data_IF_411871977769
#
_entry.id   IF_411871977769
#
_cell.length_a   1.000
_cell.length_b   1.000
_cell.length_c   1.000
_cell.angle_alpha   90.00
_cell.angle_beta   90.00
_cell.angle_gamma   90.00
#
_symmetry.space_group_name_H-M   'P 1'
#
loop_
_entity.id
_entity.type
_entity.pdbx_description
1 polymer ?
#
# COMPACT_ATOMS: atom_id res chain seq x y z
N UNK A 1 -5.79 -2.06 0.42
CA UNK A 1 -4.30 -1.45 0.35
C UNK A 1 -3.81 -1.98 1.42
N UNK A 2 -2.34 -2.76 1.46
CA UNK A 2 -1.56 -3.30 2.97
C UNK A 2 -0.08 -2.01 2.72
N UNK A 3 0.21 -1.73 4.00
CA UNK A 3 1.22 -0.62 4.43
C UNK A 3 2.14 -1.70 5.31
N UNK A 4 3.33 -1.91 4.81
CA UNK A 4 4.70 -2.36 5.29
C UNK A 4 5.49 -1.09 5.58
N UNK A 5 6.36 -1.32 4.49
CA UNK A 5 7.71 -0.59 4.41
C UNK A 5 7.47 0.89 5.31
N UNK A 6 6.32 1.70 4.25
CA UNK A 6 6.12 2.95 4.38
C UNK A 6 5.86 3.73 5.84
N UNK A 7 5.15 3.05 7.00
CA UNK A 7 4.99 2.75 8.13
C UNK A 7 6.15 2.76 9.11
N UNK A 8 7.22 1.53 8.67
CA UNK A 8 8.47 1.24 9.28
C UNK A 8 9.35 2.66 8.95
N UNK A 9 9.39 3.07 7.94
CA UNK A 9 10.22 4.38 7.67
C UNK A 9 9.64 5.27 7.96
N UNK A 10 8.30 5.91 8.88
CA UNK A 10 7.94 6.80 9.09
C UNK A 10 8.29 6.44 10.93
N UNK A 11 8.41 5.37 11.19
CA UNK A 11 8.76 5.04 12.69
C UNK A 11 10.58 5.26 12.95
N UNK A 12 10.87 4.86 12.17
CA UNK A 12 12.48 5.39 11.91
C UNK A 12 13.47 4.69 11.58
N UNK A 13 12.79 3.71 10.48
CA UNK A 13 13.74 2.93 9.75
C UNK A 13 14.41 3.43 8.39
N UNK A 14 15.52 3.35 8.14
CA UNK A 14 17.10 3.58 7.84
C UNK A 14 16.84 3.20 6.31
N UNK A 15 16.21 1.94 6.35
CA UNK A 15 16.25 0.96 5.06
C UNK A 15 17.84 0.44 4.97
N UNK A 16 18.73 0.13 6.15
CA UNK A 16 19.94 -0.78 6.10
C UNK A 16 19.73 -2.01 5.21
N UNK A 17 18.88 -2.50 5.22
CA UNK A 17 18.86 -3.66 5.10
C UNK A 17 19.58 -5.20 5.81
N UNK A 18 19.66 -4.81 6.81
CA UNK A 18 20.06 -5.85 7.78
C UNK A 18 19.07 -5.99 8.83
N UNK A 19 18.39 -6.57 8.30
CA UNK A 19 16.97 -6.65 9.52
C UNK A 19 17.13 -8.36 9.65
N UNK A 20 17.87 -9.34 9.00
CA UNK A 20 17.89 -10.96 9.18
C UNK A 20 19.03 -10.98 9.96
N UNK A 21 20.19 -10.00 10.33
CA UNK A 21 21.21 -9.81 11.40
C UNK A 21 21.43 -9.67 12.28
N UNK A 22 19.90 -9.49 13.04
CA UNK A 22 19.27 -8.55 14.26
C UNK A 22 19.85 -7.92 14.83
N UNK A 23 20.74 -6.92 13.78
CA UNK A 23 21.85 -6.03 14.01
C UNK A 23 21.25 -4.47 13.62
N UNK A 24 19.69 -4.15 13.49
CA UNK A 24 18.82 -3.17 13.42
C UNK A 24 19.50 -1.92 14.41
N UNK A 25 20.33 -1.05 13.83
CA UNK A 25 20.65 0.65 14.83
C UNK A 25 19.45 0.95 15.42
N UNK A 26 18.49 1.34 14.81
CA UNK A 26 17.21 1.67 15.37
C UNK A 26 16.17 1.10 15.68
N UNK A 27 16.67 0.06 16.27
CA UNK A 27 15.66 -1.14 17.16
C UNK A 27 13.94 -1.45 16.64
N UNK A 28 14.49 -1.45 15.49
CA UNK A 28 12.91 -2.18 15.23
C UNK A 28 12.58 -3.42 14.65
N UNK A 29 13.75 -3.89 13.67
CA UNK A 29 13.83 -5.24 13.37
C UNK A 29 15.24 -6.03 14.60
N UNK A 30 14.81 -6.24 15.40
CA UNK A 30 16.24 -6.77 16.43
C UNK A 30 15.28 -7.18 17.95
N UNK A 31 15.95 -8.56 18.33
CA UNK A 31 15.44 -8.87 19.69
C UNK A 31 16.12 -8.76 20.66
N UNK A 32 17.58 -8.20 20.50
CA UNK A 32 18.67 -7.80 21.48
C UNK A 32 18.48 -6.73 22.05
N UNK A 33 18.27 -6.88 23.45
CA UNK A 33 17.45 -5.57 24.53
C UNK A 33 18.29 -4.70 23.83
N UNK A 34 19.38 -4.57 23.96
CA UNK A 34 20.18 -3.09 23.81
C UNK A 34 20.08 -2.33 23.03
N UNK A 35 19.82 -2.87 21.60
CA UNK A 35 19.15 -2.41 19.98
C UNK A 35 18.03 -1.74 20.12
N UNK A 36 17.16 -2.56 21.15
CA UNK A 36 15.89 -2.51 21.14
C UNK A 36 15.64 -0.92 22.09
N UNK A 37 16.34 -0.68 22.87
CA UNK A 37 16.14 0.67 23.66
C UNK A 37 16.41 2.10 22.77
N UNK A 38 16.79 2.03 21.74
CA UNK A 38 17.38 2.96 20.52
C UNK A 38 16.05 2.98 19.56
N UNK A 39 14.64 2.28 19.92
CA UNK A 39 13.35 2.38 19.17
C UNK A 39 12.68 3.55 19.80
N UNK A 40 12.68 4.80 18.77
CA UNK A 40 12.09 5.96 19.34
C UNK A 40 10.57 6.49 18.34
N UNK A 41 10.02 5.23 17.61
CA UNK A 41 8.62 5.69 17.12
C UNK A 41 8.36 5.53 17.96
N UNK A 42 7.28 6.58 17.65
CA UNK A 42 5.69 6.71 18.21
C UNK A 42 4.19 6.11 17.41
N UNK A 43 3.35 6.21 18.13
CA UNK A 43 2.56 5.55 17.52
C UNK A 43 1.66 6.59 16.36
N UNK A 44 2.49 7.90 16.94
CA UNK A 44 1.71 9.28 16.52
C UNK A 44 1.69 9.74 15.29
N UNK A 45 3.54 8.82 14.96
CA UNK A 45 4.26 8.93 13.68
C UNK A 45 3.14 8.29 12.59
N UNK A 46 2.65 6.94 13.05
CA UNK A 46 1.61 6.31 12.22
C UNK A 46 0.44 6.74 11.58
N UNK A 47 0.11 7.21 12.54
CA UNK A 47 -1.18 8.25 12.57
C UNK A 47 -1.08 9.41 11.98
N UNK A 48 0.07 10.25 11.75
CA UNK A 48 0.79 10.78 10.78
C UNK A 48 0.37 10.80 9.50
N UNK A 49 1.61 9.77 9.20
CA UNK A 49 1.46 8.64 8.31
C UNK A 49 -0.05 8.81 7.68
N UNK A 50 -0.58 7.53 8.57
CA UNK A 50 -2.10 7.41 7.39
C UNK A 50 -2.71 8.52 7.21
N UNK A 51 -2.81 9.90 7.75
CA UNK A 51 -3.65 11.07 7.80
C UNK A 51 -2.79 11.66 6.32
N UNK A 52 -1.67 11.64 6.36
CA UNK A 52 -1.33 12.55 4.79
C UNK A 52 -1.60 11.36 3.79
N UNK A 53 -1.05 10.19 3.93
CA UNK A 53 -1.85 9.45 2.95
C UNK A 53 -3.57 9.44 2.24
N UNK A 54 -4.31 9.52 3.72
CA UNK A 54 -5.23 9.75 2.95
C UNK A 54 -5.74 11.28 2.46
N UNK A 55 -5.10 12.06 3.00
CA UNK A 55 -5.25 13.45 2.72
C UNK A 55 -4.83 13.42 0.86
N UNK A 56 -3.61 12.90 0.82
CA UNK A 56 -2.89 13.02 -0.53
C UNK A 56 -4.01 12.37 -1.41
N UNK A 57 -4.65 11.51 -1.36
CA UNK A 57 -5.60 10.20 -2.04
C UNK A 57 -6.82 11.28 -2.17
N UNK A 58 -6.92 11.95 -1.59
CA UNK A 58 -8.50 12.67 -1.18
C UNK A 58 -8.50 14.01 -2.21
N UNK A 59 -7.12 14.55 -2.45
CA UNK A 59 -6.62 15.72 -3.29
C UNK A 59 -6.75 15.03 -4.53
N UNK A 60 -6.07 13.80 -5.16
CA UNK A 60 -6.44 13.18 -5.96
C UNK A 60 -7.80 13.18 -6.58
N UNK A 61 -8.21 12.55 -5.32
CA UNK A 61 -9.72 12.21 -6.26
C UNK A 61 -10.58 13.75 -6.25
N UNK A 62 -10.65 14.66 -5.59
CA UNK A 62 -11.21 15.26 -6.11
C UNK A 62 -10.95 15.78 -7.27
N UNK A 63 -9.27 16.12 -7.80
CA UNK A 63 -8.85 16.43 -9.28
C UNK A 63 -9.26 15.67 -10.12
N UNK A 64 -9.56 14.61 -10.11
CA UNK A 64 -10.70 13.66 -11.17
C UNK A 64 -12.27 13.48 -10.82
N UNK A 65 -13.05 14.16 -10.00
CA UNK A 65 -14.25 14.71 -9.43
C UNK A 65 -15.26 13.34 -8.86
N UNK A 66 -14.05 12.51 -8.39
CA UNK A 66 -14.46 11.59 -7.47
C UNK A 66 -14.63 11.78 -6.05
N UNK A 67 -16.55 11.57 -5.82
CA UNK A 67 -16.46 11.37 -4.08
C UNK A 67 -16.06 10.33 -3.44
N UNK A 68 -16.36 8.92 -3.72
CA UNK A 68 -15.89 7.79 -2.83
C UNK A 68 -14.77 6.73 -3.33
N UNK A 69 -13.91 6.45 -2.48
CA UNK A 69 -13.19 5.46 -3.21
C UNK A 69 -13.84 4.52 -3.49
N UNK A 70 -15.06 3.81 -3.58
CA UNK A 70 -15.97 3.01 -4.57
C UNK A 70 -16.05 2.85 -5.64
N UNK A 71 -16.37 4.19 -6.15
CA UNK A 71 -16.44 5.13 -7.24
C UNK A 71 -14.95 4.67 -8.58
N UNK A 72 -13.82 5.30 -7.51
CA UNK A 72 -13.05 4.97 -7.90
C UNK A 72 -11.83 3.59 -9.04
N UNK A 73 -12.40 2.58 -7.39
CA UNK A 73 -12.00 1.51 -8.14
C UNK A 73 -12.32 1.08 -8.98
N UNK A 74 -11.28 0.34 -9.85
CA UNK A 74 -11.58 -0.36 -11.14
C UNK A 74 -11.91 0.21 -12.57
N UNK A 75 -11.63 2.16 -12.13
CA UNK A 75 -11.70 2.86 -12.89
C UNK A 75 -10.87 3.20 -13.94
N UNK A 76 -10.55 1.98 -14.90
CA UNK A 76 -8.96 2.15 -15.68
C UNK A 76 -9.03 3.08 -16.40
N UNK A 77 -9.88 3.50 -17.19
CA UNK A 77 -10.88 4.66 -17.94
C UNK A 77 -9.93 6.10 -17.72
N UNK A 78 -9.83 6.47 -16.52
CA UNK A 78 -9.51 7.34 -15.75
C UNK A 78 -7.26 7.92 -16.07
N UNK A 79 -7.05 6.25 -16.44
CA UNK A 79 -5.23 5.90 -16.95
C UNK A 79 -5.10 6.51 -17.81
N UNK A 80 -3.76 6.87 -17.65
CA UNK A 80 -3.57 7.41 -19.24
C UNK A 80 -2.03 7.13 -19.44
N UNK A 81 -1.36 6.10 -20.30
CA UNK A 81 0.18 5.92 -20.91
C UNK A 81 0.98 7.19 -20.97
N UNK A 82 1.68 7.28 -20.34
CA UNK A 82 2.80 8.98 -20.37
C UNK A 82 3.58 8.63 -21.65
N UNK A 83 4.18 9.33 -22.18
CA UNK A 83 4.51 9.48 -23.78
C UNK A 83 6.22 8.97 -22.70
N UNK A 84 6.66 8.17 -23.70
CA UNK A 84 8.28 7.67 -23.59
C UNK A 84 9.23 8.18 -24.57
N UNK A 85 10.47 8.36 -24.33
CA UNK A 85 11.45 9.06 -25.28
C UNK A 85 11.35 7.91 -26.34
N UNK A 86 11.93 8.04 -27.23
CA UNK A 86 11.78 7.06 -28.62
C UNK A 86 12.93 6.05 -28.47
N UNK A 87 12.59 4.82 -28.36
CA UNK A 87 14.50 3.78 -28.09
C UNK A 87 14.42 3.24 -26.88
N UNK A 88 13.41 4.35 -25.95
CA UNK A 88 13.19 3.75 -24.60
C UNK A 88 12.95 2.66 -24.54
N UNK A 89 13.33 1.36 -23.82
CA UNK A 89 13.07 0.75 -23.04
C UNK A 89 10.99 0.72 -22.55
N UNK A 90 10.96 1.68 -22.06
CA UNK A 90 9.34 2.00 -21.58
C UNK A 90 8.76 2.32 -22.68
N UNK A 91 9.01 2.91 -24.34
CA UNK A 91 8.35 2.74 -25.56
C UNK A 91 7.95 1.66 -25.84
N UNK A 92 8.73 0.50 -25.66
CA UNK A 92 8.62 -1.19 -25.87
C UNK A 92 7.43 -1.94 -25.04
N UNK A 93 6.88 -0.82 -23.92
CA UNK A 93 6.18 -1.56 -23.13
C UNK A 93 4.63 -1.79 -23.45
N UNK A 94 3.77 -2.33 -24.18
CA UNK A 94 2.53 -2.56 -23.92
C UNK A 94 1.73 -2.71 -22.62
N UNK A 95 0.84 -1.98 -22.09
CA UNK A 95 0.70 -2.10 -21.10
C UNK A 95 -1.36 -1.52 -21.38
N UNK A 96 -1.55 -2.70 -22.58
CA UNK A 96 -3.00 -2.97 -22.84
C UNK A 96 -4.20 -3.68 -22.01
N UNK A 97 -3.38 -4.99 -21.87
CA UNK A 97 -3.32 -5.75 -20.81
C UNK A 97 -4.23 -5.05 -19.18
N UNK A 98 -3.80 -3.84 -18.72
CA UNK A 98 -3.92 -3.34 -17.77
C UNK A 98 -4.96 -2.68 -17.54
N UNK A 99 -5.20 -1.65 -18.69
CA UNK A 99 -5.84 -0.63 -19.19
C UNK A 99 -7.28 -1.38 -20.11
N UNK A 100 -7.50 -2.10 -20.39
CA UNK A 100 -8.17 -2.82 -20.85
C UNK A 100 -8.46 -4.35 -20.66
N UNK A 101 -9.59 -3.91 -19.32
CA UNK A 101 -9.60 -4.91 -19.10
C UNK A 101 -11.08 -5.77 -19.23
N UNK A 102 -11.13 -6.72 -19.66
CA UNK A 102 -12.84 -7.13 -20.37
C UNK A 102 -13.65 -7.54 -19.28
N UNK A 103 -13.16 -7.77 -18.15
CA UNK A 103 -14.10 -7.91 -17.07
C UNK A 103 -14.94 -6.35 -16.84
N UNK A 104 -14.27 -5.26 -17.34
CA UNK A 104 -15.14 -3.96 -17.32
C UNK A 104 -16.41 -4.06 -18.60
N UNK A 105 -16.44 -4.31 -19.43
CA UNK A 105 -16.86 -4.61 -20.48
C UNK A 105 -18.62 -4.08 -20.32
N UNK A 106 -18.99 -4.89 -19.17
CA UNK A 106 -20.33 -4.38 -18.65
C UNK A 106 -20.59 -4.94 -17.13
N UNK A 107 -19.39 -4.87 -16.62
CA UNK A 107 -19.71 -4.43 -15.06
C UNK A 107 -18.47 -3.68 -14.73
N UNK A 108 -19.16 -2.96 -13.20
CA UNK A 108 -18.85 -2.25 -12.36
C UNK A 108 -18.46 -3.03 -11.43
N UNK A 109 -17.08 -3.16 -11.73
CA UNK A 109 -15.90 -4.06 -10.73
C UNK A 109 -16.08 -3.47 -9.79
N UNK A 110 -17.05 -2.85 -8.99
CA UNK A 110 -16.97 -2.71 -7.26
C UNK A 110 -16.89 -4.15 -6.71
N UNK A 111 -15.97 -3.59 -5.69
CA UNK A 111 -15.66 -4.63 -4.59
C UNK A 111 -17.02 -4.90 -3.73
N UNK A 112 -17.55 -6.10 -4.45
CA UNK A 112 -18.73 -6.65 -3.88
C UNK A 112 -18.78 -7.74 -2.19
N UNK A 113 -18.53 -6.74 -0.83
CA UNK A 113 -18.67 -7.34 -0.04
C UNK A 113 -19.30 -8.76 0.15
N UNK A 114 -20.04 -9.26 -0.65
CA UNK A 114 -20.60 -10.95 -0.23
C UNK A 114 -19.38 -11.66 -1.23
N UNK A 115 -18.44 -11.35 -1.66
CA UNK A 115 -17.19 -11.89 -1.94
C UNK A 115 -16.28 -12.09 -1.43
N UNK A 116 -16.04 -11.42 -0.77
CA UNK A 116 -15.13 -11.18 0.33
C UNK A 116 -14.54 -12.84 0.85
N UNK A 117 -13.53 -13.10 0.57
CA UNK A 117 -13.37 -14.45 1.23
C UNK A 117 -12.55 -14.84 2.71
N UNK A 118 -14.32 -15.32 3.30
CA UNK A 118 -13.90 -15.52 4.80
C UNK A 118 -12.51 -16.31 4.93
N UNK A 119 -11.60 -15.71 5.63
CA UNK A 119 -10.78 -16.47 6.25
C UNK A 119 -11.03 -17.48 7.56
N UNK A 120 -12.19 -17.50 7.92
CA UNK A 120 -12.59 -18.82 9.01
C UNK A 120 -11.76 -18.23 10.58
N UNK A 121 -11.24 -16.81 10.63
CA UNK A 121 -10.43 -17.19 11.72
C UNK A 121 -11.49 -17.44 13.12
N UNK A 122 -12.76 -17.56 13.17
CA UNK A 122 -13.24 -17.95 13.98
C UNK A 122 -13.02 -19.43 14.42
N UNK A 123 -12.87 -20.12 13.68
CA UNK A 123 -12.82 -21.96 13.59
C UNK A 123 -11.36 -22.06 14.46
N UNK A 124 -10.24 -20.97 14.10
CA UNK A 124 -8.91 -21.35 15.25
C UNK A 124 -8.85 -20.27 16.24
N UNK A 125 -9.38 -21.23 17.16
CA UNK A 125 -9.09 -20.44 18.83
C UNK A 125 -7.21 -20.33 18.42
N UNK A 126 -7.09 -18.78 18.75
CA UNK A 126 -6.44 -18.46 18.70
C UNK A 126 -5.81 -18.40 20.74
N UNK A 127 -4.92 -19.43 20.83
CA UNK A 127 -4.95 -19.28 22.07
C UNK A 127 -3.83 -18.25 22.13
N UNK A 128 -4.69 -17.25 23.62
CA UNK A 128 -4.25 -16.42 23.88
C UNK A 128 -3.41 -17.02 25.24
N UNK A 129 -1.83 -16.91 24.44
CA UNK A 129 -0.68 -16.53 25.86
C UNK A 129 -0.80 -14.98 26.00
#
# INVERSE_FOLDING_TARGET
FGFGTGPLVAMGCVMMRVCNLDTCPMGICTQNPELRKRFKGKPEYIINFMRFMAEDLREYMARLGVHTVDELVGRTDLLKVKDAPAGSRASEMDLTALLKNPLVENSSVHFNAKDVYNFGLEKHRICAC
#
